data_IF_605621315314
#
_entry.id   IF_605621315314
#
_cell.length_a   1.000
_cell.length_b   1.000
_cell.length_c   1.000
_cell.angle_alpha   90.00
_cell.angle_beta   90.00
_cell.angle_gamma   90.00
#
_symmetry.space_group_name_H-M   'P 1'
#
loop_
_entity.id
_entity.type
_entity.pdbx_description
1 polymer ?
#
# COMPACT_ATOMS: atom_id res chain seq x y z
N UNK A 1 -35.36 90.48 45.97
CA UNK A 1 -35.97 89.15 44.81
C UNK A 1 -35.71 89.18 43.12
N UNK A 2 -34.74 88.80 43.03
CA UNK A 2 -33.77 88.68 41.65
C UNK A 2 -33.19 87.37 41.65
N UNK A 3 -33.68 86.49 41.74
CA UNK A 3 -33.32 85.09 41.79
C UNK A 3 -34.20 83.86 40.81
N UNK A 4 -35.18 84.06 40.61
CA UNK A 4 -36.35 82.83 40.30
C UNK A 4 -36.21 82.86 38.60
N UNK A 5 -36.00 84.05 38.28
CA UNK A 5 -36.37 84.05 36.72
C UNK A 5 -34.79 83.79 35.42
N UNK A 6 -34.17 83.53 36.42
CA UNK A 6 -32.75 83.29 35.52
C UNK A 6 -32.35 81.56 35.67
N UNK A 7 -33.10 81.32 36.45
CA UNK A 7 -32.92 79.57 37.03
C UNK A 7 -33.80 78.70 35.80
N UNK A 8 -35.33 79.44 36.02
CA UNK A 8 -36.46 78.84 34.91
C UNK A 8 -35.79 79.16 33.36
N UNK A 9 -35.18 79.98 33.10
CA UNK A 9 -34.58 79.89 31.79
C UNK A 9 -32.95 78.94 31.20
N UNK A 10 -32.73 78.25 32.21
CA UNK A 10 -31.68 77.48 32.19
C UNK A 10 -32.32 76.04 31.56
N UNK A 11 -33.58 75.86 32.74
CA UNK A 11 -34.17 74.68 33.13
C UNK A 11 -34.70 74.66 31.43
N UNK A 12 -35.19 75.51 30.94
CA UNK A 12 -35.83 75.58 29.63
C UNK A 12 -35.42 75.37 28.61
N UNK A 13 -33.70 76.27 28.50
CA UNK A 13 -32.48 75.61 27.79
C UNK A 13 -32.88 74.51 27.48
N UNK A 14 -32.29 74.08 28.96
CA UNK A 14 -32.03 72.28 28.62
C UNK A 14 -32.74 71.50 28.00
N UNK A 15 -33.96 71.69 28.72
CA UNK A 15 -35.27 71.12 28.20
C UNK A 15 -35.19 71.09 26.65
N UNK A 16 -35.74 71.99 26.16
CA UNK A 16 -35.21 72.44 24.28
C UNK A 16 -34.09 71.81 23.89
N UNK A 17 -33.02 72.00 24.63
CA UNK A 17 -31.79 71.33 23.83
C UNK A 17 -31.90 69.47 24.18
N UNK A 18 -32.60 69.09 24.81
CA UNK A 18 -33.17 67.75 25.13
C UNK A 18 -33.86 67.33 24.18
N UNK A 19 -34.96 68.35 23.77
CA UNK A 19 -36.41 67.54 22.83
C UNK A 19 -35.29 67.71 21.73
N UNK A 20 -35.04 68.92 21.48
CA UNK A 20 -34.18 69.09 19.99
C UNK A 20 -33.19 67.59 19.46
N UNK A 21 -32.41 67.39 21.07
CA UNK A 21 -31.80 66.04 20.56
C UNK A 21 -32.86 65.08 20.63
N UNK A 22 -33.97 65.13 20.86
CA UNK A 22 -34.49 63.29 21.00
C UNK A 22 -35.71 63.65 19.63
N UNK A 23 -35.56 65.07 18.87
CA UNK A 23 -36.50 64.51 17.85
C UNK A 23 -35.39 65.13 16.33
N UNK A 24 -34.30 65.45 16.02
CA UNK A 24 -33.53 64.96 15.29
C UNK A 24 -32.88 63.56 15.38
N UNK A 25 -33.90 63.02 14.40
CA UNK A 25 -32.96 61.78 14.31
C UNK A 25 -33.75 60.27 14.70
N UNK A 26 -35.17 59.98 14.41
CA UNK A 26 -35.18 58.83 13.79
C UNK A 26 -35.79 58.99 12.42
N UNK A 27 -35.11 59.85 11.54
CA UNK A 27 -35.41 59.93 10.62
C UNK A 27 -34.62 58.63 10.08
N UNK A 28 -35.48 57.91 9.16
CA UNK A 28 -34.35 56.45 8.73
C UNK A 28 -33.24 56.35 7.89
N UNK A 29 -32.11 56.49 8.76
CA UNK A 29 -30.50 56.47 8.13
C UNK A 29 -29.93 54.94 6.58
N UNK A 30 -31.41 54.66 6.85
CA UNK A 30 -31.56 53.88 5.36
C UNK A 30 -32.22 54.04 4.28
N UNK A 31 -31.68 55.47 3.70
CA UNK A 31 -32.29 55.57 2.71
C UNK A 31 -31.22 55.52 1.61
N UNK A 32 -29.60 54.94 1.81
CA UNK A 32 -28.47 55.02 0.82
C UNK A 32 -28.51 53.37 0.60
N UNK A 33 -29.08 52.75 -0.69
CA UNK A 33 -28.75 51.64 -1.03
C UNK A 33 -27.38 50.92 -1.44
N UNK A 34 -26.53 51.68 -0.96
CA UNK A 34 -25.50 51.50 -1.58
C UNK A 34 -23.89 50.93 -0.39
N UNK A 35 -23.46 50.11 -0.31
CA UNK A 35 -22.47 49.53 0.69
C UNK A 35 -21.30 50.75 0.80
N UNK A 36 -21.15 51.01 1.95
CA UNK A 36 -20.69 52.05 2.48
C UNK A 36 -18.87 52.03 1.57
N UNK A 37 -18.91 52.73 1.64
CA UNK A 37 -17.15 53.46 1.17
C UNK A 37 -15.76 52.46 1.57
N UNK A 38 -14.81 52.14 1.56
CA UNK A 38 -13.30 51.15 1.93
C UNK A 38 -13.77 50.17 2.43
N UNK A 39 -14.84 49.01 1.78
CA UNK A 39 -15.74 47.77 2.00
C UNK A 39 -15.21 46.88 0.75
N UNK A 40 -14.34 46.02 1.07
CA UNK A 40 -14.15 44.92 -0.16
C UNK A 40 -14.41 43.80 0.23
N UNK A 41 -14.69 42.80 -0.69
CA UNK A 41 -15.11 41.65 -0.94
C UNK A 41 -13.47 40.56 -1.54
N UNK A 42 -13.02 40.01 -0.84
CA UNK A 42 -11.56 39.35 -1.85
C UNK A 42 -10.95 40.23 -2.22
N UNK A 43 -10.59 41.44 -1.29
CA UNK A 43 -9.64 42.76 -2.15
C UNK A 43 -10.03 43.39 -3.40
N UNK A 44 -11.69 43.33 -3.59
CA UNK A 44 -12.25 43.63 -4.89
C UNK A 44 -13.13 44.90 -4.05
N UNK A 45 -12.94 46.22 -4.44
CA UNK A 45 -13.66 47.39 -4.19
C UNK A 45 -15.08 46.93 -4.64
N UNK A 46 -16.07 46.93 -3.28
CA UNK A 46 -17.60 46.86 -3.46
C UNK A 46 -18.59 48.09 -2.69
N UNK A 47 -17.45 49.18 -2.69
CA UNK A 47 -17.93 50.30 -1.77
C UNK A 47 -18.43 51.25 -2.52
N UNK A 48 -19.48 51.59 -2.47
CA UNK A 48 -20.48 53.18 -3.09
C UNK A 48 -21.53 52.11 -3.99
N UNK A 49 -21.18 50.58 -4.66
CA UNK A 49 -22.04 50.00 -4.58
C UNK A 49 -23.09 49.78 -4.27
N UNK A 50 -24.55 49.12 -5.28
CA UNK A 50 -25.65 48.78 -4.53
C UNK A 50 -25.78 46.90 -4.51
N UNK A 51 -26.44 46.82 -3.58
CA UNK A 51 -26.29 45.22 -3.74
C UNK A 51 -26.47 44.52 -5.03
N UNK A 52 -27.07 44.57 -5.49
CA UNK A 52 -27.21 44.02 -6.81
C UNK A 52 -26.27 44.12 -7.90
N UNK A 53 -25.49 45.37 -8.05
CA UNK A 53 -24.42 45.70 -8.68
C UNK A 53 -22.71 44.91 -8.03
N UNK A 54 -22.87 44.96 -6.91
CA UNK A 54 -22.00 44.12 -6.25
C UNK A 54 -21.65 42.84 -6.30
N UNK A 55 -23.30 42.21 -6.52
CA UNK A 55 -23.38 40.73 -6.65
C UNK A 55 -22.92 40.34 -8.06
N UNK A 56 -23.73 41.21 -8.87
CA UNK A 56 -23.11 41.01 -10.36
C UNK A 56 -21.78 41.03 -10.81
N UNK A 57 -20.93 41.72 -10.15
CA UNK A 57 -19.55 42.00 -10.19
C UNK A 57 -19.17 40.51 -10.03
N UNK A 58 -19.11 40.29 -8.50
CA UNK A 58 -18.55 39.43 -8.23
C UNK A 58 -18.88 38.02 -8.60
N UNK A 59 -19.84 37.61 -8.85
CA UNK A 59 -20.57 36.84 -10.24
C UNK A 59 -19.81 36.57 -11.06
N UNK A 60 -19.32 37.85 -11.75
CA UNK A 60 -18.72 37.68 -12.89
C UNK A 60 -17.06 37.30 -13.14
N UNK A 61 -16.89 37.83 -11.56
CA UNK A 61 -15.45 37.87 -10.99
C UNK A 61 -15.24 36.03 -10.70
N UNK A 62 -15.78 35.79 -9.98
CA UNK A 62 -15.47 34.19 -9.66
C UNK A 62 -16.96 33.61 -9.97
N UNK A 63 -17.02 32.71 -11.17
CA UNK A 63 -17.71 32.29 -11.92
C UNK A 63 -18.06 30.61 -11.56
N UNK A 64 -19.15 30.41 -11.16
CA UNK A 64 -19.23 29.22 -10.81
C UNK A 64 -19.48 27.93 -12.56
N UNK A 65 -18.60 27.86 -13.20
CA UNK A 65 -18.45 26.97 -14.03
C UNK A 65 -18.40 25.94 -13.92
N UNK A 66 -18.73 25.05 -14.86
CA UNK A 66 -18.19 23.74 -15.34
C UNK A 66 -16.78 23.31 -15.12
N UNK A 67 -16.21 22.35 -14.77
CA UNK A 67 -15.10 21.63 -14.73
C UNK A 67 -14.82 20.19 -15.00
N UNK A 68 -13.76 20.01 -15.71
CA UNK A 68 -13.38 19.05 -16.63
C UNK A 68 -12.45 18.18 -15.41
N UNK A 69 -12.36 16.76 -14.94
CA UNK A 69 -11.44 15.86 -15.03
C UNK A 69 -10.84 14.95 -16.08
N UNK A 70 -9.49 15.04 -16.78
CA UNK A 70 -8.94 14.85 -17.77
C UNK A 70 -8.32 13.54 -17.62
N UNK A 71 -8.11 12.72 -18.48
CA UNK A 71 -7.32 11.73 -18.45
C UNK A 71 -6.83 10.46 -19.75
N UNK A 72 -6.20 11.26 -20.56
CA UNK A 72 -5.91 10.55 -22.06
C UNK A 72 -6.83 11.25 -22.57
N UNK A 73 -7.53 10.71 -23.72
CA UNK A 73 -8.89 10.88 -24.53
C UNK A 73 -10.25 10.53 -23.55
N UNK A 74 -10.48 10.61 -22.36
CA UNK A 74 -11.26 11.08 -21.66
C UNK A 74 -11.69 12.10 -20.63
N UNK A 75 -12.96 12.55 -20.76
CA UNK A 75 -13.10 13.65 -20.04
C UNK A 75 -13.95 13.32 -19.10
N UNK A 76 -14.61 14.04 -17.53
CA UNK A 76 -15.55 13.91 -16.63
C UNK A 76 -15.78 15.48 -16.57
N UNK A 77 -17.00 15.98 -17.01
CA UNK A 77 -17.38 17.09 -16.38
C UNK A 77 -18.91 16.91 -15.30
N UNK A 78 -17.43 17.71 -14.52
CA UNK A 78 -18.43 18.41 -13.06
C UNK A 78 -18.92 19.16 -13.02
N UNK A 79 -19.86 19.44 -12.70
CA UNK A 79 -21.20 20.56 -12.44
C UNK A 79 -21.31 20.90 -11.09
N UNK A 80 -21.00 22.79 -10.88
CA UNK A 80 -20.93 23.05 -9.51
C UNK A 80 -22.05 22.40 -9.00
N UNK A 81 -23.41 21.95 -9.48
CA UNK A 81 -24.78 22.23 -8.91
C UNK A 81 -24.52 20.37 -8.57
N UNK A 82 -24.21 19.30 -9.53
CA UNK A 82 -24.10 18.12 -8.71
C UNK A 82 -23.39 17.93 -7.64
N UNK A 83 -22.15 19.20 -7.24
CA UNK A 83 -21.40 18.72 -5.60
C UNK A 83 -22.55 19.85 -4.90
N UNK A 84 -23.14 20.69 -5.20
CA UNK A 84 -23.83 22.09 -4.28
C UNK A 84 -22.49 22.98 -4.08
N UNK A 85 -21.19 23.10 -4.95
CA UNK A 85 -20.65 23.91 -4.75
C UNK A 85 -21.40 25.12 -4.90
N UNK A 86 -20.89 26.14 -3.61
CA UNK A 86 -21.63 27.40 -3.62
C UNK A 86 -20.39 28.45 -3.02
N UNK A 87 -20.21 29.74 -3.68
CA UNK A 87 -19.69 30.81 -3.17
C UNK A 87 -20.05 31.62 -2.43
N UNK A 88 -21.16 31.48 -1.90
CA UNK A 88 -22.48 32.54 -0.76
C UNK A 88 -21.98 33.87 -1.35
N UNK A 89 -21.97 34.20 -2.35
CA UNK A 89 -21.53 35.66 -2.81
C UNK A 89 -22.84 36.51 -2.48
N UNK A 90 -24.09 36.45 -2.22
CA UNK A 90 -25.13 37.00 -2.25
C UNK A 90 -24.73 37.23 -0.19
N UNK A 91 -24.58 36.12 0.47
CA UNK A 91 -24.28 36.17 1.61
C UNK A 91 -23.45 37.33 1.98
N UNK A 92 -22.22 37.49 1.55
CA UNK A 92 -20.95 38.24 2.11
C UNK A 92 -21.47 39.42 1.21
N UNK A 93 -21.93 39.65 0.13
CA UNK A 93 -22.13 41.43 0.02
C UNK A 93 -23.44 41.68 1.05
N UNK A 94 -24.33 41.09 1.12
CA UNK A 94 -25.43 41.44 2.42
C UNK A 94 -24.59 41.85 3.96
N UNK A 95 -23.48 40.96 3.76
CA UNK A 95 -22.65 41.56 5.16
C UNK A 95 -21.94 42.40 4.74
N UNK A 96 -21.35 42.71 3.39
CA UNK A 96 -20.70 43.89 3.59
C UNK A 96 -21.77 45.44 3.53
N UNK A 97 -23.31 45.17 2.89
CA UNK A 97 -24.08 46.48 2.96
C UNK A 97 -24.49 46.54 4.47
N UNK A 98 -24.43 45.67 5.26
CA UNK A 98 -25.04 45.66 6.71
C UNK A 98 -23.67 45.82 7.70
N UNK A 99 -23.00 46.09 7.09
CA UNK A 99 -21.76 46.17 8.15
C UNK A 99 -21.88 47.32 9.21
N UNK A 100 -22.41 48.73 8.15
CA UNK A 100 -22.59 49.81 8.85
C UNK A 100 -24.38 50.15 9.38
N UNK A 101 -24.82 48.82 9.54
CA UNK A 101 -26.31 49.02 9.55
C UNK A 101 -26.72 48.11 10.72
N UNK A 102 -26.16 47.93 11.78
CA UNK A 102 -26.61 46.97 12.88
C UNK A 102 -27.54 48.03 13.44
N UNK A 103 -27.90 47.00 14.30
CA UNK A 103 -28.81 47.29 15.44
C UNK A 103 -28.24 48.50 16.28
N UNK A 104 -26.84 48.35 16.81
CA UNK A 104 -26.44 49.17 17.38
C UNK A 104 -25.96 50.69 16.63
N UNK A 105 -26.68 52.21 16.96
CA UNK A 105 -25.58 53.04 16.13
C UNK A 105 -24.53 53.41 16.79
N UNK A 106 -24.18 53.01 17.98
CA UNK A 106 -22.70 53.46 18.53
C UNK A 106 -21.83 52.51 17.76
N UNK A 107 -21.80 51.18 17.12
CA UNK A 107 -21.26 50.43 16.42
C UNK A 107 -21.26 51.09 15.15
N UNK A 108 -22.00 51.36 14.78
CA UNK A 108 -22.38 51.60 13.32
C UNK A 108 -21.64 52.92 12.86
N UNK A 109 -21.44 54.23 13.70
CA UNK A 109 -20.71 55.25 13.67
C UNK A 109 -19.38 55.10 14.07
N UNK A 110 -18.59 53.81 15.15
CA UNK A 110 -17.56 53.52 14.90
C UNK A 110 -16.77 52.68 13.94
N UNK A 111 -17.25 51.59 13.25
CA UNK A 111 -17.35 50.89 12.16
C UNK A 111 -17.23 52.01 10.75
N UNK A 112 -18.22 53.02 10.65
CA UNK A 112 -18.50 54.30 9.63
C UNK A 112 -16.48 54.89 9.99
N UNK A 113 -16.47 55.83 11.21
CA UNK A 113 -15.03 56.47 11.26
C UNK A 113 -14.29 55.21 11.00
N UNK A 114 -13.98 54.05 11.19
CA UNK A 114 -12.42 53.25 10.70
C UNK A 114 -12.61 53.18 9.51
N UNK A 115 -13.61 53.36 8.84
CA UNK A 115 -14.35 53.03 7.39
C UNK A 115 -13.58 54.58 6.38
N UNK A 116 -13.19 55.42 7.19
CA UNK A 116 -13.12 56.75 7.09
C UNK A 116 -11.87 57.24 7.09
N UNK A 117 -11.06 56.31 7.90
CA UNK A 117 -9.47 56.71 8.25
C UNK A 117 -8.67 56.00 7.11
N UNK A 118 -9.35 55.66 6.37
CA UNK A 118 -8.69 54.31 5.37
C UNK A 118 -8.42 53.05 5.37
N UNK A 119 -8.54 52.55 6.59
CA UNK A 119 -8.91 51.43 7.12
C UNK A 119 -9.93 50.39 6.28
N UNK A 120 -9.29 49.74 5.08
CA UNK A 120 -10.77 49.05 4.65
C UNK A 120 -11.10 47.60 4.88
N UNK A 121 -12.57 47.23 5.12
CA UNK A 121 -12.60 46.17 5.80
C UNK A 121 -12.96 45.23 4.66
N UNK A 122 -11.82 44.22 4.42
CA UNK A 122 -11.98 43.04 3.48
C UNK A 122 -12.97 42.05 4.43
N UNK A 123 -14.08 40.94 3.63
CA UNK A 123 -14.53 40.53 3.40
C UNK A 123 -14.61 39.55 2.80
N UNK A 124 -14.20 37.63 3.16
CA UNK A 124 -13.73 36.82 3.19
C UNK A 124 -14.61 36.11 2.06
N UNK A 125 -14.94 35.29 1.01
CA UNK A 125 -15.93 34.89 0.37
C UNK A 125 -15.30 33.15 0.92
N UNK A 126 -16.16 32.50 1.19
CA UNK A 126 -16.40 31.30 1.73
C UNK A 126 -17.23 29.92 0.78
N UNK A 127 -16.42 29.39 0.02
CA UNK A 127 -16.50 28.67 -0.75
C UNK A 127 -17.40 27.24 0.65
N UNK A 128 -18.26 26.48 0.07
CA UNK A 128 -18.76 25.35 0.43
C UNK A 128 -18.95 24.71 -0.86
N UNK A 129 -18.92 23.14 -0.35
CA UNK A 129 -19.77 21.66 -1.56
C UNK A 129 -19.83 20.69 -0.99
N UNK A 130 -20.56 19.64 -1.44
CA UNK A 130 -20.86 18.61 -0.28
C UNK A 130 -19.88 16.98 -1.17
N UNK A 131 -19.05 16.97 0.06
CA UNK A 131 -18.05 16.26 -0.10
C UNK A 131 -18.45 14.57 -0.40
N UNK A 132 -19.83 14.64 0.21
CA UNK A 132 -20.73 13.13 -0.33
C UNK A 132 -20.83 12.85 -2.02
N UNK A 133 -21.49 14.14 -2.07
CA UNK A 133 -21.64 14.30 -3.42
C UNK A 133 -20.93 14.09 -4.54
N UNK A 134 -19.23 15.35 -4.07
CA UNK A 134 -18.16 14.79 -5.06
C UNK A 134 -18.14 13.34 -4.46
N UNK A 135 -17.49 12.96 -4.11
CA UNK A 135 -16.33 11.39 -3.58
C UNK A 135 -17.21 10.65 -4.65
N UNK A 136 -18.79 10.34 -4.60
CA UNK A 136 -19.64 9.72 -5.29
C UNK A 136 -19.37 9.85 -7.31
N UNK A 137 -19.03 11.16 -7.32
CA UNK A 137 -18.89 11.23 -8.75
C UNK A 137 -17.27 10.88 -9.09
N UNK A 138 -16.07 11.27 -7.94
CA UNK A 138 -15.00 10.45 -8.22
C UNK A 138 -15.02 9.11 -8.02
N UNK A 139 -15.85 8.62 -7.33
CA UNK A 139 -15.76 7.27 -7.17
C UNK A 139 -16.15 6.30 -8.54
N UNK A 140 -17.05 6.92 -9.23
CA UNK A 140 -16.90 6.52 -10.70
C UNK A 140 -16.07 6.18 -11.92
N UNK A 141 -15.13 7.98 -11.55
CA UNK A 141 -14.01 8.11 -12.39
C UNK A 141 -12.64 7.04 -11.77
N UNK A 142 -12.82 6.23 -10.42
CA UNK A 142 -12.20 5.74 -10.07
C UNK A 142 -12.24 4.41 -10.88
N UNK A 143 -13.70 3.94 -10.59
CA UNK A 143 -14.27 2.40 -11.18
C UNK A 143 -13.74 2.45 -12.56
N UNK A 144 -14.07 3.53 -13.70
CA UNK A 144 -13.58 3.49 -15.11
C UNK A 144 -12.18 3.05 -14.99
N UNK A 145 -10.87 3.75 -14.31
CA UNK A 145 -10.06 4.24 -14.82
C UNK A 145 -9.07 3.08 -14.06
N UNK A 146 -9.29 2.73 -12.86
CA UNK A 146 -8.32 1.84 -12.17
C UNK A 146 -8.49 0.82 -12.41
N UNK A 147 -7.27 0.07 -12.74
CA UNK A 147 -6.70 -1.26 -13.55
C UNK A 147 -5.64 -2.04 -12.55
N UNK A 148 -6.02 -3.15 -12.01
CA UNK A 148 -5.10 -3.75 -11.28
C UNK A 148 -4.16 -4.43 -12.16
N UNK A 149 -2.37 -4.42 -11.14
CA UNK A 149 -1.96 -5.11 -12.13
C UNK A 149 -1.83 -6.49 -12.20
N UNK A 150 -1.11 -7.18 -13.68
CA UNK A 150 -1.57 -8.53 -13.41
C UNK A 150 0.02 -8.88 -13.85
N UNK A 151 0.43 -10.12 -12.55
CA UNK A 151 1.34 -11.00 -12.30
C UNK A 151 2.21 -11.82 -13.22
N UNK A 152 2.97 -11.71 -13.56
CA UNK A 152 4.02 -12.93 -14.51
C UNK A 152 3.51 -14.13 -13.91
N UNK A 153 3.48 -15.35 -14.61
CA UNK A 153 3.40 -16.71 -14.03
C UNK A 153 4.72 -17.68 -14.69
N UNK A 154 5.20 -18.76 -13.98
CA UNK A 154 6.41 -19.63 -14.03
C UNK A 154 5.65 -21.06 -13.77
N UNK A 155 5.07 -22.08 -14.64
CA UNK A 155 4.89 -22.96 -14.21
C UNK A 155 5.39 -24.06 -15.20
N UNK A 156 5.73 -25.22 -14.63
CA UNK A 156 6.32 -26.58 -15.27
C UNK A 156 5.25 -27.53 -14.82
N UNK A 157 4.76 -28.15 -15.81
CA UNK A 157 3.69 -29.34 -15.99
C UNK A 157 4.54 -30.45 -15.67
N UNK A 158 3.70 -31.47 -15.79
CA UNK A 158 4.13 -32.47 -14.99
C UNK A 158 5.01 -33.48 -16.06
N UNK A 159 4.48 -33.34 -17.48
CA UNK A 159 5.87 -33.69 -18.80
C UNK A 159 6.83 -32.73 -18.69
N UNK A 160 7.06 -31.76 -17.72
CA UNK A 160 8.75 -30.93 -17.50
C UNK A 160 8.26 -29.93 -18.80
N UNK A 161 7.22 -29.70 -19.18
CA UNK A 161 6.85 -28.78 -20.37
C UNK A 161 6.34 -27.08 -19.61
N UNK A 162 7.53 -26.11 -19.80
CA UNK A 162 7.72 -24.81 -19.09
C UNK A 162 6.41 -23.75 -20.22
N UNK A 163 5.74 -23.41 -19.16
CA UNK A 163 4.13 -22.26 -19.42
C UNK A 163 4.39 -21.43 -18.58
N UNK A 164 4.31 -19.84 -19.77
CA UNK A 164 4.70 -18.60 -19.09
C UNK A 164 3.27 -17.68 -19.12
N UNK A 165 3.12 -17.09 -18.11
CA UNK A 165 2.08 -15.97 -18.85
C UNK A 165 3.31 -13.89 -18.83
N UNK A 166 2.14 -13.70 -19.35
CA UNK A 166 2.59 -12.33 -19.52
C UNK A 166 2.59 -11.09 -18.54
N UNK A 167 2.97 -10.67 -17.39
CA UNK A 167 2.74 -9.40 -16.84
C UNK A 167 1.90 -8.09 -17.97
N UNK A 168 1.00 -7.54 -16.50
CA UNK A 168 0.54 -6.39 -17.19
C UNK A 168 0.63 -5.03 -15.81
N UNK A 169 1.17 -3.98 -16.70
CA UNK A 169 0.90 -3.10 -15.61
C UNK A 169 -0.50 -2.65 -15.34
N UNK A 170 -1.00 -2.47 -14.46
CA UNK A 170 -1.77 -1.91 -13.61
C UNK A 170 -1.62 0.22 -13.44
N UNK A 171 -2.74 0.71 -12.54
CA UNK A 171 -3.36 2.19 -13.18
C UNK A 171 -4.10 2.17 -11.52
N UNK A 172 -3.97 2.94 -10.44
CA UNK A 172 -4.50 3.20 -9.86
C UNK A 172 -4.70 5.07 -9.61
N UNK A 173 -5.90 5.86 -9.52
CA UNK A 173 -6.06 6.98 -9.26
C UNK A 173 -5.78 7.18 -7.42
N UNK A 174 -5.15 8.37 -8.01
CA UNK A 174 -4.60 9.21 -6.80
C UNK A 174 -5.90 10.28 -6.11
N UNK A 175 -6.60 9.12 -5.51
CA UNK A 175 -8.21 10.00 -5.44
C UNK A 175 -7.60 11.04 -3.88
N UNK A 176 -6.57 10.92 -3.48
CA UNK A 176 -6.09 12.03 -2.28
C UNK A 176 -5.03 13.02 -2.96
N UNK A 177 -4.55 12.83 -3.86
CA UNK A 177 -4.51 14.17 -4.62
C UNK A 177 -5.36 14.47 -5.68
N UNK A 178 -6.31 13.58 -5.83
CA UNK A 178 -7.37 14.58 -6.72
C UNK A 178 -8.29 15.75 -6.10
N UNK A 179 -8.76 15.13 -4.99
CA UNK A 179 -9.70 16.31 -3.49
C UNK A 179 -8.67 17.20 -3.31
N UNK A 180 -7.62 16.85 -3.02
CA UNK A 180 -6.62 18.12 -2.92
C UNK A 180 -6.62 19.55 -3.68
N UNK A 181 -6.35 18.51 -4.66
CA UNK A 181 -6.74 19.55 -6.06
C UNK A 181 -7.36 20.50 -6.24
N UNK A 182 -9.12 19.74 -6.52
CA UNK A 182 -10.20 20.49 -6.24
C UNK A 182 -10.11 21.35 -5.17
N UNK A 183 -10.34 20.77 -4.22
CA UNK A 183 -10.10 21.31 -2.65
C UNK A 183 -9.34 23.31 -2.73
N UNK A 184 -7.98 22.52 -3.28
CA UNK A 184 -7.82 24.22 -3.46
C UNK A 184 -7.83 24.91 -4.97
N UNK A 185 -8.48 24.30 -5.63
CA UNK A 185 -9.12 24.76 -6.79
C UNK A 185 -10.73 25.79 -6.02
N UNK A 186 -11.21 25.11 -5.42
CA UNK A 186 -12.49 25.84 -5.08
C UNK A 186 -11.95 26.99 -4.12
N UNK A 187 -11.29 26.40 -3.21
CA UNK A 187 -10.87 27.89 -2.42
C UNK A 187 -10.12 29.21 -2.94
N UNK A 188 -8.91 29.18 -4.00
CA UNK A 188 -8.69 29.81 -4.84
C UNK A 188 -9.90 30.35 -5.68
N UNK A 189 -10.83 30.01 -5.57
CA UNK A 189 -12.28 30.60 -6.46
C UNK A 189 -11.89 30.43 -7.94
N UNK A 190 -10.96 29.79 -8.27
CA UNK A 190 -10.62 29.62 -10.06
C UNK A 190 -10.76 28.36 -10.39
N UNK A 191 -12.32 28.35 -10.93
CA UNK A 191 -12.98 27.11 -11.63
C UNK A 191 -11.61 27.04 -12.79
N UNK A 192 -10.89 25.61 -12.87
CA UNK A 192 -10.21 25.02 -13.97
C UNK A 192 -10.34 23.55 -14.45
N UNK A 193 -10.11 23.14 -15.02
CA UNK A 193 -9.45 21.49 -15.68
C UNK A 193 -8.50 21.03 -15.17
N UNK A 194 -8.90 19.86 -14.29
CA UNK A 194 -7.35 19.30 -14.20
C UNK A 194 -7.52 18.30 -14.62
N UNK A 195 -6.20 17.70 -14.74
CA UNK A 195 -5.99 16.51 -15.63
C UNK A 195 -6.01 15.15 -13.69
N UNK A 196 -6.18 14.24 -14.11
CA UNK A 196 -6.69 13.02 -13.47
C UNK A 196 -5.01 12.93 -12.76
N UNK A 197 -5.41 12.38 -11.39
CA UNK A 197 -3.82 12.00 -11.04
C UNK A 197 -3.95 10.77 -10.85
N UNK A 198 -3.19 9.77 -11.89
CA UNK A 198 -2.97 8.39 -12.35
C UNK A 198 -1.57 7.44 -12.09
N UNK A 199 -1.40 6.88 -11.06
CA UNK A 199 0.04 5.89 -10.42
C UNK A 199 0.06 4.98 -11.41
N UNK A 200 1.01 4.76 -12.29
CA UNK A 200 1.68 3.30 -12.65
C UNK A 200 1.38 2.18 -11.64
N UNK A 201 0.08 0.66 -11.59
CA UNK A 201 0.66 0.14 -10.66
C UNK A 201 1.53 -1.09 -11.69
N UNK A 202 3.16 -1.55 -10.79
CA UNK A 202 3.77 -2.54 -11.17
C UNK A 202 3.63 -3.86 -10.67
N UNK A 203 3.65 -4.84 -11.71
CA UNK A 203 3.10 -6.03 -11.06
C UNK A 203 4.65 -6.81 -10.37
N UNK A 204 4.38 -7.44 -9.24
CA UNK A 204 5.22 -8.14 -8.55
C UNK A 204 5.93 -8.65 -8.95
N UNK A 205 5.50 -9.94 -9.91
CA UNK A 205 6.27 -10.34 -11.36
C UNK A 205 6.25 -9.98 -12.58
N UNK A 206 7.46 -9.52 -13.00
CA UNK A 206 7.44 -9.70 -14.41
C UNK A 206 7.67 -10.41 -15.23
N UNK A 207 7.08 -10.11 -16.95
CA UNK A 207 7.62 -10.81 -17.43
C UNK A 207 9.15 -11.19 -17.58
N UNK A 208 9.90 -10.18 -17.53
CA UNK A 208 11.72 -10.18 -17.50
C UNK A 208 11.77 -11.25 -16.47
N UNK A 209 11.28 -11.22 -15.54
CA UNK A 209 11.96 -12.02 -14.29
C UNK A 209 11.42 -13.39 -14.94
N UNK A 210 10.20 -13.92 -14.92
CA UNK A 210 9.82 -15.20 -15.48
C UNK A 210 10.35 -15.70 -16.77
N UNK A 211 10.86 -14.93 -17.63
CA UNK A 211 11.88 -15.41 -18.81
C UNK A 211 13.09 -15.37 -18.48
N UNK A 212 13.70 -15.19 -17.21
CA UNK A 212 15.17 -15.36 -17.12
C UNK A 212 14.69 -16.71 -16.76
N UNK A 213 14.18 -17.31 -15.88
CA UNK A 213 14.06 -18.82 -15.51
C UNK A 213 14.43 -19.69 -16.60
N UNK A 214 15.32 -20.06 -17.30
CA UNK A 214 15.59 -21.03 -18.60
C UNK A 214 16.07 -21.89 -18.06
N UNK A 215 16.69 -22.31 -16.92
CA UNK A 215 17.86 -23.74 -16.95
C UNK A 215 17.56 -24.10 -15.55
N UNK A 216 17.91 -25.50 -15.68
CA UNK A 216 17.26 -26.48 -13.96
C UNK A 216 19.15 -26.43 -13.14
N UNK A 217 19.42 -25.21 -11.87
CA UNK A 217 20.16 -24.84 -11.57
C UNK A 217 20.84 -26.07 -11.12
N UNK A 218 19.60 -27.10 -10.23
CA UNK A 218 20.20 -28.26 -9.41
C UNK A 218 19.26 -28.78 -9.29
N UNK A 219 19.39 -30.24 -9.34
CA UNK A 219 18.26 -31.29 -9.01
C UNK A 219 18.65 -32.21 -7.83
N UNK A 220 17.52 -32.89 -7.47
CA UNK A 220 18.31 -34.20 -6.52
C UNK A 220 16.79 -34.97 -6.56
N UNK A 221 17.13 -36.45 -6.19
CA UNK A 221 15.97 -37.43 -6.13
C UNK A 221 16.28 -39.02 -4.75
N UNK A 222 14.99 -39.03 -4.33
CA UNK A 222 15.10 -39.80 -3.53
C UNK A 222 13.75 -41.21 -3.94
N UNK A 223 14.21 -42.20 -3.50
CA UNK A 223 13.19 -43.53 -3.91
C UNK A 223 12.09 -43.81 -2.36
N UNK A 224 11.23 -43.77 -2.78
CA UNK A 224 10.21 -44.77 -1.81
C UNK A 224 9.27 -45.44 -2.32
N UNK A 225 8.19 -45.62 -1.53
CA UNK A 225 7.46 -46.56 -1.54
C UNK A 225 5.91 -46.52 -1.65
N UNK A 226 5.86 -46.17 -3.31
CA UNK A 226 4.49 -45.43 -3.16
C UNK A 226 3.18 -46.20 -2.45
N UNK A 227 2.66 -47.22 -2.11
CA UNK A 227 1.43 -48.02 -2.07
C UNK A 227 1.37 -47.79 -0.30
N UNK A 228 2.75 -46.99 0.26
CA UNK A 228 2.32 -47.46 2.06
C UNK A 228 1.74 -45.44 2.23
N UNK A 229 1.12 -45.65 3.48
CA UNK A 229 0.73 -44.61 4.29
C UNK A 229 1.70 -43.40 4.16
N UNK A 230 3.49 -44.00 4.39
CA UNK A 230 4.20 -43.12 4.00
C UNK A 230 4.48 -42.44 2.71
N UNK A 231 3.99 -42.94 1.82
CA UNK A 231 4.15 -43.04 0.46
C UNK A 231 3.27 -41.55 0.33
N UNK A 232 1.99 -42.05 0.66
CA UNK A 232 1.20 -40.81 0.47
C UNK A 232 1.30 -39.45 1.32
N UNK A 233 1.69 -39.43 2.25
CA UNK A 233 2.55 -38.32 3.19
C UNK A 233 3.72 -37.49 2.46
N UNK A 234 4.41 -38.84 1.53
CA UNK A 234 5.60 -37.95 0.54
C UNK A 234 4.76 -37.08 -0.91
N UNK A 235 3.58 -38.17 -1.03
CA UNK A 235 2.92 -36.82 -2.45
C UNK A 235 2.00 -35.45 -1.89
N UNK A 236 1.74 -35.82 -0.37
CA UNK A 236 1.11 -34.44 0.32
C UNK A 236 2.07 -33.21 0.13
N UNK A 237 3.64 -33.74 1.15
CA UNK A 237 4.46 -33.19 1.36
C UNK A 237 5.10 -32.50 0.15
N UNK A 238 5.13 -32.87 -0.74
CA UNK A 238 5.88 -32.97 -2.00
C UNK A 238 5.15 -31.87 -3.17
N UNK A 239 3.26 -32.14 -2.88
CA UNK A 239 2.26 -31.56 -3.32
C UNK A 239 2.79 -29.66 -2.89
N UNK A 240 2.88 -29.95 -1.66
CA UNK A 240 2.89 -28.71 -1.45
C UNK A 240 3.79 -27.80 -0.81
N UNK A 241 5.35 -28.09 -1.32
CA UNK A 241 6.10 -27.33 -1.46
C UNK A 241 6.76 -27.36 -3.00
N UNK A 242 5.93 -27.56 -3.98
CA UNK A 242 5.91 -27.80 -5.34
C UNK A 242 5.37 -26.29 -5.69
N UNK A 243 5.81 -25.80 -6.74
CA UNK A 243 5.34 -24.70 -7.45
C UNK A 243 5.66 -23.68 -6.70
N UNK A 244 6.83 -23.37 -6.21
CA UNK A 244 7.19 -22.40 -5.29
C UNK A 244 8.47 -21.49 -6.04
N UNK A 245 7.70 -20.45 -6.26
CA UNK A 245 8.10 -19.02 -7.20
C UNK A 245 9.16 -18.34 -5.85
N UNK A 246 10.17 -18.13 -5.98
CA UNK A 246 11.37 -17.38 -5.00
C UNK A 246 12.12 -16.10 -5.77
N UNK A 247 11.67 -14.73 -5.40
CA UNK A 247 12.10 -13.90 -5.63
C UNK A 247 13.45 -13.58 -5.39
N UNK A 248 14.26 -12.58 -5.48
CA UNK A 248 15.46 -12.47 -4.97
C UNK A 248 15.34 -11.86 -3.97
N UNK A 249 16.52 -12.48 -2.72
CA UNK A 249 16.26 -12.16 -1.51
C UNK A 249 15.15 -12.99 -1.02
N UNK A 250 14.18 -13.68 -0.95
CA UNK A 250 13.03 -14.63 -0.75
C UNK A 250 13.59 -15.75 -0.17
N UNK A 251 12.95 -16.01 1.17
CA UNK A 251 13.49 -17.44 2.09
C UNK A 251 12.22 -18.46 1.65
N UNK A 252 12.26 -19.45 1.20
CA UNK A 252 11.40 -20.76 1.60
C UNK A 252 11.60 -20.92 2.70
N UNK A 253 10.43 -21.18 3.50
CA UNK A 253 10.71 -22.01 4.60
C UNK A 253 9.63 -23.62 4.28
N UNK A 254 10.10 -24.64 4.97
CA UNK A 254 9.32 -26.17 4.33
C UNK A 254 8.02 -25.93 5.53
N UNK A 255 7.73 -25.75 6.78
CA UNK A 255 7.14 -25.72 7.32
C UNK A 255 6.09 -24.83 7.49
N UNK A 256 6.09 -23.68 6.90
CA UNK A 256 5.05 -22.39 6.65
C UNK A 256 4.44 -23.06 5.11
N UNK A 257 4.83 -24.11 3.88
CA UNK A 257 4.72 -24.31 3.03
C UNK A 257 3.44 -25.74 3.28
N UNK A 258 4.06 -26.73 4.19
CA UNK A 258 3.38 -27.88 4.21
C UNK A 258 2.35 -27.63 5.69
N UNK A 259 2.41 -26.84 6.37
CA UNK A 259 1.32 -26.58 7.73
C UNK A 259 1.97 -27.56 8.42
N UNK A 260 1.11 -27.93 9.59
CA UNK A 260 0.87 -28.65 10.74
C UNK A 260 0.66 -30.62 10.05
N UNK A 261 1.54 -31.55 10.44
CA UNK A 261 1.16 -32.67 9.94
C UNK A 261 0.17 -33.26 10.84
N UNK A 262 -1.00 -33.22 10.29
CA UNK A 262 -2.23 -34.08 10.77
C UNK A 262 -2.95 -34.10 9.82
N UNK A 263 -4.01 -34.95 10.53
CA UNK A 263 -5.19 -35.81 9.02
C UNK A 263 -6.18 -34.65 8.61
N UNK A 264 -5.87 -33.62 9.15
CA UNK A 264 -6.86 -32.41 8.57
C UNK A 264 -6.35 -32.08 7.30
N UNK A 265 -5.13 -31.25 7.45
CA UNK A 265 -4.20 -31.38 6.05
C UNK A 265 -3.75 -32.63 5.17
N UNK A 266 -4.33 -33.41 5.05
CA UNK A 266 -4.31 -35.04 4.23
C UNK A 266 -3.15 -35.88 4.81
N UNK A 267 -2.25 -35.51 5.82
CA UNK A 267 -1.38 -36.72 6.47
C UNK A 267 -2.10 -38.40 6.82
N UNK A 268 -1.47 -39.25 7.18
CA UNK A 268 -1.68 -40.48 7.99
C UNK A 268 -0.49 -40.24 8.73
N UNK A 269 -1.20 -41.96 9.35
CA UNK A 269 -0.29 -42.05 10.18
C UNK A 269 1.07 -43.20 9.93
N UNK A 270 2.09 -42.95 10.23
CA UNK A 270 3.03 -43.74 9.48
C UNK A 270 4.20 -43.83 10.04
N UNK A 271 5.02 -44.96 9.86
CA UNK A 271 6.38 -44.62 10.87
C UNK A 271 7.40 -43.48 11.08
N UNK A 272 7.42 -43.13 12.36
CA UNK A 272 8.42 -41.85 12.22
C UNK A 272 9.39 -42.25 13.40
N UNK A 273 10.78 -41.63 13.54
CA UNK A 273 11.81 -41.47 14.51
C UNK A 273 11.67 -40.89 15.68
N UNK A 274 11.25 -41.38 17.00
CA UNK A 274 11.42 -40.44 17.83
C UNK A 274 12.37 -40.98 19.17
N UNK A 275 13.31 -40.36 19.42
CA UNK A 275 14.11 -40.84 20.40
C UNK A 275 14.84 -41.45 20.26
N UNK A 276 15.23 -41.56 18.91
CA UNK A 276 15.99 -43.27 18.40
C UNK A 276 15.24 -44.62 18.68
N UNK A 277 13.61 -44.96 18.45
CA UNK A 277 13.08 -45.39 18.08
C UNK A 277 11.73 -45.27 17.11
N UNK A 278 11.75 -46.22 16.37
CA UNK A 278 10.63 -46.73 15.54
C UNK A 278 9.31 -46.28 15.76
N UNK A 279 7.89 -45.21 15.73
CA UNK A 279 6.84 -45.51 16.05
C UNK A 279 6.12 -45.10 15.62
N UNK A 280 4.89 -45.35 14.96
CA UNK A 280 4.14 -44.74 14.48
C UNK A 280 3.32 -43.37 14.54
N UNK A 281 3.43 -42.42 14.06
CA UNK A 281 2.91 -41.16 14.00
C UNK A 281 2.83 -40.49 12.55
N UNK A 282 1.95 -39.26 13.10
CA UNK A 282 1.18 -38.47 11.79
C UNK A 282 2.54 -37.82 10.59
N UNK A 283 2.29 -38.33 9.62
CA UNK A 283 3.46 -37.24 8.87
C UNK A 283 4.84 -37.83 8.18
N UNK A 284 4.41 -39.34 8.94
CA UNK A 284 5.89 -39.68 8.67
C UNK A 284 6.44 -40.10 7.39
N UNK A 285 7.55 -39.84 6.78
CA UNK A 285 7.77 -39.62 5.35
C UNK A 285 8.55 -37.87 5.05
N UNK A 286 7.78 -37.09 6.06
CA UNK A 286 7.86 -35.92 5.31
C UNK A 286 9.07 -35.19 5.48
N UNK A 287 10.21 -35.72 6.73
CA UNK A 287 11.69 -35.55 6.03
C UNK A 287 12.29 -36.29 5.21
N UNK A 288 11.71 -36.84 4.22
CA UNK A 288 12.40 -36.72 3.04
C UNK A 288 12.17 -36.12 1.82
N UNK A 289 11.22 -35.52 2.05
CA UNK A 289 10.42 -34.46 1.31
C UNK A 289 11.84 -33.64 1.29
N UNK A 290 11.72 -33.01 2.47
CA UNK A 290 12.77 -32.11 3.25
C UNK A 290 13.93 -32.21 2.49
N UNK A 291 14.59 -33.33 2.62
CA UNK A 291 15.75 -33.71 2.64
C UNK A 291 16.10 -33.71 0.65
N UNK A 292 14.93 -33.96 -0.07
CA UNK A 292 15.47 -33.91 -1.32
C UNK A 292 15.29 -32.90 -1.84
N UNK A 293 14.51 -31.60 -1.10
CA UNK A 293 14.96 -30.11 -1.66
C UNK A 293 15.71 -29.61 -0.94
N UNK A 294 15.86 -29.96 -0.07
CA UNK A 294 17.34 -29.64 0.87
C UNK A 294 18.68 -29.87 -0.19
N UNK A 295 18.55 -30.86 -0.57
CA UNK A 295 19.82 -31.14 -1.77
C UNK A 295 20.07 -30.46 -3.21
N UNK A 296 18.18 -30.33 -3.69
CA UNK A 296 17.88 -29.60 -4.60
C UNK A 296 19.12 -28.14 -4.43
N UNK A 297 18.30 -27.39 -3.41
CA UNK A 297 18.87 -26.62 -2.64
C UNK A 297 20.41 -26.09 -2.75
N UNK A 298 21.39 -27.25 -1.88
CA UNK A 298 22.57 -27.27 -2.21
C UNK A 298 22.88 -27.17 -3.24
N UNK A 299 22.53 -27.70 -4.28
CA UNK A 299 23.61 -28.05 -5.41
C UNK A 299 23.02 -26.94 -6.54
N UNK A 300 22.17 -26.20 -6.00
CA UNK A 300 21.65 -25.07 -7.00
C UNK A 300 22.65 -23.54 -6.22
N UNK A 301 23.14 -23.95 -5.29
CA UNK A 301 24.11 -22.44 -4.42
C UNK A 301 22.70 -21.68 -3.67
N UNK A 302 21.82 -21.80 -3.72
CA UNK A 302 20.90 -21.29 -2.69
C UNK A 302 21.79 -21.46 -1.13
N UNK A 303 21.58 -20.29 -0.63
CA UNK A 303 22.17 -19.80 0.69
C UNK A 303 21.23 -20.91 1.87
N UNK A 304 22.04 -21.50 2.24
CA UNK A 304 20.98 -22.40 3.50
C UNK A 304 20.89 -21.90 5.23
N UNK A 305 19.51 -21.32 4.97
CA UNK A 305 19.60 -20.72 6.91
C UNK A 305 19.35 -21.47 7.67
N UNK A 306 18.40 -22.71 7.44
CA UNK A 306 18.38 -23.55 8.88
C UNK A 306 17.86 -24.91 8.02
N UNK A 307 19.01 -26.07 8.73
CA UNK A 307 18.80 -27.36 8.18
C UNK A 307 19.27 -27.88 9.45
N UNK A 308 18.69 -28.99 10.10
CA UNK A 308 18.79 -30.19 10.96
C UNK A 308 19.11 -31.48 10.60
N UNK A 309 20.28 -32.10 11.11
CA UNK A 309 20.12 -34.13 11.09
C UNK A 309 19.27 -34.32 12.07
N UNK A 310 19.12 -36.23 10.99
CA UNK A 310 18.49 -36.84 12.34
C UNK A 310 19.92 -37.40 13.02
N UNK A 311 19.04 -37.78 14.31
CA UNK A 311 19.85 -38.22 15.37
C UNK A 311 20.57 -39.55 14.81
N UNK A 312 20.08 -40.19 14.21
CA UNK A 312 20.61 -41.93 13.66
C UNK A 312 20.37 -41.04 11.92
N UNK A 313 21.96 -41.69 11.05
CA UNK A 313 21.62 -42.00 9.97
C UNK A 313 20.18 -42.45 8.70
N UNK A 314 19.95 -41.09 7.49
CA UNK A 314 18.66 -41.79 7.46
C UNK A 314 19.33 -42.84 5.55
N UNK A 315 18.11 -43.40 5.76
CA UNK A 315 18.61 -44.21 4.55
C UNK A 315 18.85 -43.89 2.87
N UNK A 316 18.05 -42.55 3.34
CA UNK A 316 17.58 -42.10 1.67
C UNK A 316 18.33 -40.91 1.15
N UNK A 317 19.30 -40.58 2.22
CA UNK A 317 20.21 -39.72 1.91
C UNK A 317 22.28 -40.07 2.23
N UNK A 318 22.88 -39.46 1.98
CA UNK A 318 24.42 -39.41 2.90
C UNK A 318 24.24 -39.08 4.01
N UNK A 319 25.17 -39.44 4.62
CA UNK A 319 25.08 -38.38 6.13
C UNK A 319 25.56 -36.83 5.72
N UNK A 320 25.19 -36.34 6.49
CA UNK A 320 25.10 -34.70 6.45
C UNK A 320 24.29 -34.22 5.56
N UNK A 321 23.79 -34.75 4.62
CA UNK A 321 22.92 -34.39 3.59
C UNK A 321 21.72 -34.58 3.79
N UNK A 322 20.88 -34.67 4.98
CA UNK A 322 19.68 -35.15 5.83
C UNK A 322 19.14 -33.89 6.25
N UNK A 323 18.01 -33.79 6.11
CA UNK A 323 17.20 -32.44 6.61
C UNK A 323 15.88 -32.93 7.29
N UNK A 324 15.95 -32.71 8.81
CA UNK A 324 14.72 -32.86 9.51
C UNK A 324 14.12 -32.01 10.07
N UNK A 325 12.83 -31.94 10.18
CA UNK A 325 11.66 -31.20 10.07
C UNK A 325 10.33 -31.67 10.85
N UNK A 326 10.13 -30.68 11.86
CA UNK A 326 9.27 -30.89 12.86
C UNK A 326 8.45 -29.59 12.98
N UNK A 327 7.31 -29.69 12.92
CA UNK A 327 6.11 -28.34 12.72
C UNK A 327 6.51 -27.45 14.24
N UNK A 328 6.77 -26.30 14.38
CA UNK A 328 6.90 -25.32 15.40
C UNK A 328 8.02 -25.59 16.04
N UNK A 329 9.24 -26.61 15.42
CA UNK A 329 10.20 -27.11 16.22
C UNK A 329 11.39 -26.89 15.45
N UNK A 330 11.74 -27.63 14.20
CA UNK A 330 12.66 -27.44 12.86
C UNK A 330 12.09 -27.36 12.05
N UNK A 331 13.11 -26.50 11.09
CA UNK A 331 12.52 -25.54 9.36
C UNK A 331 13.79 -26.54 8.55
N UNK A 332 13.12 -26.48 7.29
CA UNK A 332 14.37 -25.95 6.62
C UNK A 332 13.87 -25.12 6.18
N UNK A 333 14.63 -24.11 5.96
CA UNK A 333 14.86 -23.10 5.05
C UNK A 333 16.39 -22.58 3.97
N UNK A 334 15.77 -21.79 2.91
CA UNK A 334 16.99 -21.28 2.77
C UNK A 334 16.46 -20.42 1.55
N UNK A 335 17.06 -19.34 1.32
CA UNK A 335 17.11 -17.96 0.68
C UNK A 335 17.80 -17.74 -0.92
N UNK A 336 17.11 -17.23 -1.59
CA UNK A 336 17.87 -16.76 -3.27
C UNK A 336 18.64 -16.05 -3.05
N UNK A 337 20.14 -16.29 -3.25
CA UNK A 337 20.97 -15.00 -3.20
C UNK A 337 21.29 -14.15 -4.44
N UNK A 338 20.25 -14.99 -5.40
CA UNK A 338 20.88 -14.34 -7.01
C UNK A 338 20.07 -13.04 -7.36
N UNK A 339 20.54 -12.64 -8.32
CA UNK A 339 19.67 -11.46 -8.65
C UNK A 339 18.21 -11.79 -9.68
N UNK A 340 18.21 -12.96 -9.95
CA UNK A 340 17.09 -13.46 -10.64
C UNK A 340 16.46 -14.52 -9.98
N UNK A 341 15.17 -14.60 -10.33
CA UNK A 341 13.98 -15.43 -9.40
C UNK A 341 14.22 -17.05 -9.61
N UNK A 342 14.19 -17.63 -8.74
CA UNK A 342 14.15 -19.40 -8.39
C UNK A 342 12.76 -19.97 -8.41
N UNK A 343 12.74 -21.18 -9.36
CA UNK A 343 11.30 -22.18 -9.44
C UNK A 343 11.77 -23.20 -8.66
N UNK A 344 10.85 -23.52 -7.83
CA UNK A 344 10.85 -25.01 -6.97
C UNK A 344 10.26 -25.86 -7.53
N UNK A 345 10.20 -26.99 -8.09
CA UNK A 345 9.55 -27.83 -8.53
C UNK A 345 9.50 -29.63 -8.28
N UNK A 346 8.75 -30.20 -7.23
CA UNK A 346 8.89 -31.41 -6.91
C UNK A 346 8.12 -32.24 -7.79
N UNK A 347 8.10 -33.25 -8.16
CA UNK A 347 7.78 -34.34 -9.23
C UNK A 347 7.67 -35.73 -8.15
N UNK A 348 6.35 -36.05 -7.68
CA UNK A 348 6.25 -37.20 -6.92
C UNK A 348 5.58 -38.19 -7.65
N UNK A 349 5.92 -39.14 -7.77
CA UNK A 349 5.27 -40.50 -8.49
C UNK A 349 6.51 -41.69 -8.99
N UNK A 350 6.06 -42.79 -9.20
CA UNK A 350 6.95 -43.93 -9.65
C UNK A 350 7.77 -44.41 -8.58
N UNK A 351 7.67 -44.34 -7.21
CA UNK A 351 8.63 -44.77 -6.41
C UNK A 351 9.62 -43.57 -5.93
N UNK A 352 9.33 -42.32 -6.69
CA UNK A 352 10.45 -41.59 -6.42
C UNK A 352 9.90 -39.98 -6.15
N UNK A 353 11.16 -39.22 -5.81
CA UNK A 353 10.66 -37.85 -5.56
C UNK A 353 11.72 -37.39 -5.81
N UNK A 354 11.52 -36.17 -6.96
CA UNK A 354 12.60 -35.11 -7.61
C UNK A 354 12.16 -34.14 -7.40
N UNK A 355 13.23 -33.02 -6.59
CA UNK A 355 13.39 -32.03 -6.63
C UNK A 355 14.11 -31.38 -7.54
N UNK A 356 13.55 -30.05 -8.58
CA UNK A 356 14.10 -29.00 -9.17
C UNK A 356 14.22 -28.13 -8.82
N UNK A 357 15.30 -27.20 -8.53
CA UNK A 357 15.07 -25.87 -8.82
C UNK A 357 15.68 -25.23 -10.22
N UNK A 358 14.38 -24.10 -10.73
CA UNK A 358 14.99 -23.71 -11.61
C UNK A 358 15.63 -22.23 -11.96
N UNK A 359 15.89 -21.75 -12.24
CA UNK A 359 16.48 -20.26 -12.29
C UNK A 359 17.55 -20.04 -13.34
N UNK A 360 17.68 -18.54 -13.90
CA UNK A 360 18.26 -18.30 -14.65
C UNK A 360 20.12 -19.09 -14.53
N UNK A 361 20.30 -19.55 -15.92
CA UNK A 361 21.79 -20.39 -16.90
C UNK A 361 22.84 -19.38 -16.23
N UNK A 362 22.66 -17.70 -15.84
CA UNK A 362 23.96 -17.13 -16.05
C UNK A 362 24.18 -17.06 -14.15
N UNK A 363 22.94 -17.78 -13.22
CA UNK A 363 22.99 -18.31 -11.54
C UNK A 363 23.62 -19.06 -11.72
N UNK A 364 24.10 -20.33 -12.45
CA UNK A 364 24.15 -21.74 -12.93
C UNK A 364 26.04 -21.77 -12.17
N UNK A 365 26.05 -22.42 -11.07
CA UNK A 365 27.35 -22.65 -10.46
C UNK A 365 27.77 -24.33 -10.97
N UNK A 366 29.13 -24.42 -11.32
CA UNK A 366 29.28 -25.97 -10.66
C UNK A 366 29.76 -26.04 -9.00
N UNK A 367 28.80 -27.14 -8.50
CA UNK A 367 28.71 -26.96 -7.39
C UNK A 367 28.89 -28.65 -6.88
N UNK A 368 30.14 -28.98 -6.05
CA UNK A 368 29.96 -30.40 -5.68
C UNK A 368 29.98 -30.42 -4.04
N UNK A 369 29.30 -31.65 -3.52
CA UNK A 369 29.05 -31.72 -2.35
C UNK A 369 29.92 -32.33 -1.70
N UNK A 370 30.67 -32.00 -1.06
CA UNK A 370 31.83 -32.95 -0.20
C UNK A 370 31.63 -32.92 1.45
N UNK A 371 31.34 -34.12 2.09
CA UNK A 371 31.70 -34.56 3.14
C UNK A 371 32.59 -34.97 3.97
N UNK A 372 32.97 -34.77 5.03
CA UNK A 372 34.19 -34.97 5.86
C UNK A 372 33.85 -35.67 7.21
N UNK A 373 34.37 -36.98 7.45
CA UNK A 373 33.58 -37.42 8.59
C UNK A 373 34.40 -38.10 9.33
N UNK A 374 34.30 -37.41 11.07
CA UNK A 374 35.17 -37.87 11.88
C UNK A 374 34.25 -39.05 12.96
N UNK A 375 34.95 -40.03 13.25
CA UNK A 375 34.29 -41.37 14.25
C UNK A 375 34.61 -40.56 15.32
N UNK A 376 33.68 -41.05 16.92
CA UNK A 376 34.02 -40.93 17.76
C UNK A 376 33.18 -42.17 18.30
N UNK A 377 33.84 -42.18 19.69
CA UNK A 377 33.12 -43.42 20.24
C UNK A 377 32.04 -43.60 20.43
N UNK A 378 31.40 -42.61 20.32
CA UNK A 378 29.63 -42.78 20.85
C UNK A 378 28.85 -41.67 19.60
N UNK A 379 29.75 -41.25 18.57
CA UNK A 379 28.77 -40.31 17.86
C UNK A 379 29.94 -40.23 16.33
N UNK A 380 29.39 -39.58 15.29
CA UNK A 380 29.46 -39.53 14.11
C UNK A 380 29.79 -38.04 13.94
N UNK A 381 30.66 -37.24 14.08
CA UNK A 381 30.44 -35.87 13.20
C UNK A 381 30.59 -35.89 11.56
N UNK A 382 30.06 -35.11 10.96
CA UNK A 382 29.73 -35.11 9.66
C UNK A 382 30.09 -33.83 9.31
N UNK A 383 30.89 -32.89 8.58
CA UNK A 383 31.20 -31.41 8.21
C UNK A 383 30.48 -31.74 6.37
N UNK A 384 29.61 -31.07 6.17
CA UNK A 384 29.28 -30.83 4.83
C UNK A 384 29.40 -29.40 4.20
N UNK A 385 30.51 -29.67 3.10
CA UNK A 385 31.28 -28.60 2.32
C UNK A 385 30.49 -28.47 0.74
N UNK A 386 30.22 -26.96 0.17
CA UNK A 386 30.05 -26.73 -0.80
C UNK A 386 31.36 -26.46 -1.40
N UNK A 387 31.53 -27.10 -2.35
CA UNK A 387 32.93 -26.59 -3.64
C UNK A 387 32.53 -26.38 -4.40
N UNK A 388 32.59 -24.99 -4.95
CA UNK A 388 32.52 -24.42 -6.36
C UNK A 388 33.89 -24.75 -7.46
N UNK A 389 33.71 -24.89 -8.38
CA UNK A 389 33.92 -25.32 -9.66
C UNK A 389 34.52 -24.22 -10.42
N UNK A 390 35.79 -23.99 -11.27
CA UNK A 390 35.90 -23.52 -12.76
C UNK A 390 35.39 -24.64 -14.08
N UNK A 391 35.64 -24.35 -14.83
CA UNK A 391 35.88 -25.11 -15.74
C UNK A 391 36.59 -26.63 -16.02
N UNK A 392 37.42 -25.89 -15.43
CA UNK A 392 38.64 -26.80 -15.35
C UNK A 392 38.84 -27.76 -14.14
N UNK A 393 37.28 -27.66 -13.56
CA UNK A 393 37.30 -28.45 -12.00
C UNK A 393 37.99 -28.03 -10.88
N UNK A 394 38.77 -26.93 -11.31
CA UNK A 394 39.87 -26.73 -9.65
C UNK A 394 38.98 -26.04 -8.77
N UNK A 395 38.98 -25.94 -7.01
CA UNK A 395 38.11 -25.66 -6.62
C UNK A 395 38.26 -24.09 -6.26
N UNK A 396 37.82 -23.01 -6.66
CA UNK A 396 37.39 -21.93 -6.76
C UNK A 396 37.09 -21.75 -5.06
N UNK A 397 35.91 -21.88 -4.43
CA UNK A 397 35.95 -21.56 -3.17
C UNK A 397 35.53 -22.76 -2.72
N UNK A 398 35.20 -22.89 -1.61
CA UNK A 398 34.56 -23.82 -0.39
C UNK A 398 33.92 -23.40 1.06
N UNK A 399 33.07 -23.48 1.13
CA UNK A 399 32.03 -23.22 1.92
C UNK A 399 31.38 -24.26 2.84
N UNK A 400 31.86 -24.10 4.14
CA UNK A 400 31.12 -24.87 5.06
C UNK A 400 29.86 -24.74 5.37
N UNK A 401 28.66 -25.65 4.78
CA UNK A 401 27.05 -25.70 4.94
C UNK A 401 26.55 -25.88 6.09
N UNK A 402 27.09 -26.94 7.13
CA UNK A 402 26.85 -27.52 7.88
C UNK A 402 27.15 -28.42 8.96
N UNK A 403 27.43 -28.77 10.35
CA UNK A 403 28.11 -29.82 10.95
C UNK A 403 26.81 -30.43 11.67
N UNK A 404 26.66 -31.83 11.26
CA UNK A 404 26.15 -32.91 11.66
C UNK A 404 26.44 -33.75 12.63
N UNK A 405 25.60 -33.99 13.67
CA UNK A 405 26.15 -35.12 14.87
C UNK A 405 25.19 -36.27 14.53
N UNK A 406 25.29 -37.55 14.33
CA UNK A 406 24.82 -38.85 14.54
C UNK A 406 25.35 -39.28 15.63
N UNK A 407 24.44 -40.15 16.70
CA UNK A 407 24.69 -41.52 17.27
C UNK A 407 24.96 -42.42 16.89
N UNK A 408 26.35 -43.12 17.30
CA UNK A 408 26.30 -44.46 17.36
C UNK A 408 25.32 -45.17 17.95
N UNK A 409 25.34 -46.81 16.91
CA UNK A 409 24.61 -47.32 17.90
C UNK A 409 25.43 -48.39 19.01
#
# INVERSE_FOLDING_TARGET
>A
MIGDKTFNKFIYLSIIVIIAFSTVGIAPVYKDKKIHKNITIESISVGKLTKEEAVNMLKKTYPLDNFNINYNNESWTIKPEDIELNFHIEERVDEALNYTRSKSIWNNIKRKGKLNINKPYNIKIKATYNEVKLSKQLEKIYEKVNVEAVDATFYVEPSGEIKRSESKEGRDVDISKLKDDIYNMINKKKIKDINLPVLTLYPKTSTKQVKSINSILGQFSTSFNDSTSRGSNIHVAGESTSDVLLMPGETFSYNKKTGARNWVNGYQSAPIIVGGRVVNGEGGGVCQVSTTIYNAALLSGLTIDEVHNHSLPSRYAPRGRDATVSYGYTDLKFTNPYTHPVYIKNIVGNGAITSKIYGCSLDRERIVIRMEEEYLKDKITVKTYRLYLDEENNVMRRELVNTSIYKTH
#
